data_IF_483082230554
#
_entry.id   IF_483082230554
#
_cell.length_a   1.000
_cell.length_b   1.000
_cell.length_c   1.000
_cell.angle_alpha   90.00
_cell.angle_beta   90.00
_cell.angle_gamma   90.00
#
_symmetry.space_group_name_H-M   'P 1'
#
loop_
_entity.id
_entity.type
_entity.pdbx_description
1 polymer ?
#
# COMPACT_ATOMS: atom_id res chain seq x y z
N UNK A 1 9.58 -20.92 4.72
CA UNK A 1 9.86 -19.22 3.93
C UNK A 1 11.07 -18.62 4.92
N UNK A 2 12.02 -18.41 4.57
CA UNK A 2 12.70 -17.79 5.64
C UNK A 2 12.43 -15.98 6.01
N UNK A 3 12.16 -15.99 7.28
CA UNK A 3 12.14 -14.52 7.79
C UNK A 3 13.28 -13.63 7.12
N UNK A 4 13.61 -12.57 6.85
CA UNK A 4 14.36 -11.72 6.45
C UNK A 4 14.19 -10.30 6.59
N UNK A 5 14.79 -9.30 7.66
CA UNK A 5 14.58 -8.37 7.82
C UNK A 5 15.95 -7.28 6.77
N UNK A 6 14.95 -6.47 6.10
CA UNK A 6 16.01 -5.77 4.61
C UNK A 6 15.20 -3.96 5.00
N UNK A 7 16.09 -3.46 4.73
CA UNK A 7 16.33 -1.77 4.55
C UNK A 7 16.49 -1.31 3.26
N UNK A 8 15.15 -1.27 3.04
CA UNK A 8 14.71 -0.81 1.47
C UNK A 8 13.49 0.05 0.94
N UNK A 9 13.28 0.61 0.36
CA UNK A 9 12.21 1.11 -0.55
C UNK A 9 11.82 -0.01 -0.94
N UNK A 10 10.15 -0.56 -0.10
CA UNK A 10 9.53 -1.35 -0.12
C UNK A 10 8.70 -1.41 -1.58
N UNK A 11 8.45 -0.31 -2.41
CA UNK A 11 8.03 0.03 -4.11
C UNK A 11 9.28 -0.65 -4.65
N UNK A 12 10.39 -1.57 -4.09
CA UNK A 12 11.27 -2.10 -4.96
C UNK A 12 11.14 -3.14 -5.23
N UNK A 13 10.71 -4.28 -3.86
CA UNK A 13 10.76 -5.09 -3.30
C UNK A 13 10.15 -6.14 -5.12
N UNK A 14 10.40 -7.61 -4.87
CA UNK A 14 10.56 -8.32 -6.28
C UNK A 14 9.74 -9.79 -5.50
N UNK A 15 8.42 -9.58 -4.76
CA UNK A 15 8.12 -10.15 -4.34
C UNK A 15 6.49 -10.01 -4.78
N UNK A 16 5.68 -11.19 -4.36
CA UNK A 16 4.10 -11.37 -4.99
C UNK A 16 2.80 -10.44 -4.43
N UNK A 17 3.64 -9.68 -3.02
CA UNK A 17 2.74 -8.43 -2.76
C UNK A 17 3.52 -7.84 -1.70
N UNK A 18 3.24 -6.65 -1.96
CA UNK A 18 3.87 -5.15 -0.54
C UNK A 18 2.36 -4.81 0.13
N UNK A 19 2.66 -4.78 1.49
CA UNK A 19 1.68 -4.23 2.38
C UNK A 19 2.02 -2.71 2.44
N UNK A 20 0.43 -2.23 2.28
CA UNK A 20 0.86 -0.08 2.62
C UNK A 20 0.11 -0.27 3.60
N UNK A 21 0.70 0.45 4.69
CA UNK A 21 -0.04 1.32 6.16
C UNK A 21 -0.92 2.31 5.69
N UNK A 22 -2.02 2.09 5.35
CA UNK A 22 -3.26 2.93 4.86
C UNK A 22 -3.78 3.47 5.90
N UNK A 23 -4.79 4.91 5.42
CA UNK A 23 -5.62 5.20 6.18
C UNK A 23 -7.18 4.22 6.41
N UNK A 24 -7.95 4.68 7.17
CA UNK A 24 -9.26 3.56 7.41
C UNK A 24 -10.45 4.35 5.33
N UNK A 25 -10.02 5.31 4.80
CA UNK A 25 -10.41 6.21 3.95
C UNK A 25 -10.04 5.20 2.51
N UNK A 26 -8.41 4.49 2.29
CA UNK A 26 -7.68 4.31 1.02
C UNK A 26 -7.54 5.40 0.59
N UNK A 27 -7.62 6.36 0.99
CA UNK A 27 -6.77 7.88 0.17
C UNK A 27 -5.27 7.88 0.09
N UNK A 28 -4.95 8.34 -1.01
CA UNK A 28 -3.47 8.45 -0.96
C UNK A 28 -3.14 9.52 0.14
N UNK A 29 -1.83 8.75 0.98
CA UNK A 29 -1.95 9.76 2.21
C UNK A 29 0.11 9.96 1.74
N UNK A 30 0.59 10.85 3.12
CA UNK A 30 2.39 10.41 2.59
C UNK A 30 2.84 9.47 3.07
N UNK A 31 4.18 9.54 3.37
CA UNK A 31 5.18 8.12 3.96
C UNK A 31 4.86 6.73 2.92
N UNK A 32 4.72 5.80 3.32
CA UNK A 32 4.75 4.49 2.47
C UNK A 32 4.22 4.19 1.55
N UNK A 33 2.43 4.69 2.10
CA UNK A 33 1.24 5.10 1.48
C UNK A 33 1.72 5.79 0.15
N UNK A 34 2.08 7.47 0.09
CA UNK A 34 2.20 8.20 -0.71
C UNK A 34 3.59 7.40 -1.75
N UNK A 35 4.10 6.89 -1.48
CA UNK A 35 4.94 5.97 -2.41
C UNK A 35 4.73 5.16 -2.83
N UNK A 36 4.14 4.35 -2.36
CA UNK A 36 3.13 3.22 -3.35
C UNK A 36 2.57 3.68 -4.44
N UNK A 37 1.53 4.92 -3.70
CA UNK A 37 0.68 5.65 -4.88
C UNK A 37 1.39 6.04 -6.50
N UNK A 38 2.68 6.63 -5.87
CA UNK A 38 2.91 7.29 -6.53
C UNK A 38 4.15 5.91 -7.29
N UNK A 39 4.53 5.30 -6.89
CA UNK A 39 5.45 3.96 -7.92
C UNK A 39 4.19 2.98 -8.38
N UNK A 40 2.98 2.87 -8.07
CA UNK A 40 1.82 1.99 -8.69
C UNK A 40 1.27 2.58 -9.33
N UNK A 41 1.17 4.19 -9.97
CA UNK A 41 0.02 5.44 -10.40
C UNK A 41 -1.09 5.27 -9.79
N UNK A 42 -0.93 6.82 -9.24
CA UNK A 42 -1.92 7.34 -8.13
C UNK A 42 -3.01 6.99 -8.57
N UNK A 43 -3.48 7.59 -9.53
CA UNK A 43 -5.09 7.43 -10.16
C UNK A 43 -5.62 6.23 -10.61
N UNK A 44 -4.91 4.96 -10.83
CA UNK A 44 -5.50 3.99 -11.04
C UNK A 44 -5.49 2.83 -9.61
N UNK A 45 -4.58 3.23 -9.14
CA UNK A 45 -4.74 3.04 -7.59
C UNK A 45 -5.21 3.30 -6.85
N UNK A 46 -5.98 4.60 -6.66
CA UNK A 46 -7.16 5.53 -6.67
C UNK A 46 -8.10 4.91 -6.25
N UNK A 47 -8.22 4.80 -7.93
CA UNK A 47 -9.65 4.41 -8.38
C UNK A 47 -9.71 2.72 -7.94
N UNK A 48 -8.91 2.22 -7.49
CA UNK A 48 -9.47 0.81 -7.36
C UNK A 48 -9.61 0.69 -5.68
N UNK A 49 -9.01 1.23 -4.57
CA UNK A 49 -9.23 1.88 -3.37
C UNK A 49 -10.62 1.85 -3.38
N UNK A 50 -11.20 3.08 -3.77
CA UNK A 50 -12.28 4.03 -3.83
C UNK A 50 -13.11 2.73 -3.93
N UNK A 51 -13.23 1.46 -4.53
CA UNK A 51 -14.09 0.64 -4.62
C UNK A 51 -14.18 -0.47 -3.43
N UNK A 52 -13.45 -0.29 -2.63
CA UNK A 52 -12.70 -1.21 -1.25
C UNK A 52 -13.42 -0.41 0.03
N UNK A 53 -13.34 0.89 0.06
CA UNK A 53 -13.00 1.70 1.13
C UNK A 53 -14.29 1.93 1.50
N UNK A 54 -14.96 2.12 2.73
CA UNK A 54 -13.89 1.98 3.94
C UNK A 54 -13.47 0.89 4.74
N UNK A 55 -12.27 0.81 5.05
CA UNK A 55 -11.85 -0.14 5.72
C UNK A 55 -11.99 -0.43 7.12
N UNK A 56 -11.93 -1.45 8.25
CA UNK A 56 -11.75 -0.99 9.71
C UNK A 56 -10.51 -1.25 9.93
N UNK A 57 -9.60 -0.18 11.45
CA UNK A 57 -8.55 -0.49 12.10
C UNK A 57 -8.40 -2.06 11.87
N UNK A 58 -7.33 -2.17 11.32
CA UNK A 58 -6.77 -3.80 11.74
C UNK A 58 -7.16 -4.87 10.34
N UNK A 59 -8.44 -4.31 9.57
CA UNK A 59 -8.02 -5.42 8.35
C UNK A 59 -7.31 -5.13 6.86
N UNK A 60 -7.85 -5.80 6.37
CA UNK A 60 -6.69 -5.78 4.56
C UNK A 60 -8.20 -6.13 3.39
N UNK A 61 -7.12 -5.64 2.95
CA UNK A 61 -8.08 -5.62 1.11
C UNK A 61 -7.25 -6.11 0.26
#
# INVERSE_FOLDING_TARGET
MPFTIVRQDITKMKVDAIVNAANTDLKMGGGVCGAIFKAAGASELQAACDKLAPIQTGDAV
#
